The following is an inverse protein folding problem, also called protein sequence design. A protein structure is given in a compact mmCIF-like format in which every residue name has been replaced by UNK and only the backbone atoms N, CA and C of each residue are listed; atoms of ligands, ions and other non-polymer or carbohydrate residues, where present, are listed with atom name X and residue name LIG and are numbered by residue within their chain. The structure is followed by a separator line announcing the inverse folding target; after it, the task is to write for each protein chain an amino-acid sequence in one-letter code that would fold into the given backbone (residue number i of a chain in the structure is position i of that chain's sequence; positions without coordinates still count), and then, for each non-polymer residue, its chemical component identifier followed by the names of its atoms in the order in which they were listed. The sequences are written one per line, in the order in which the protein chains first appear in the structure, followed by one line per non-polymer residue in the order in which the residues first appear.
data_IF_340974656274
#
_entry.id   IF_340974656274
#
_cell.length_a   1.000
_cell.length_b   1.000
_cell.length_c   1.000
_cell.angle_alpha   90.00
_cell.angle_beta   90.00
_cell.angle_gamma   90.00
#
_symmetry.space_group_name_H-M   'P 1'
#
loop_
_entity.id
_entity.type
_entity.pdbx_description
1 polymer ?
#
# COMPACT_ATOMS: atom_id res chain seq x y z
N UNK A 1 14.28 3.48 6.87
CA UNK A 1 13.60 3.81 5.97
C UNK A 1 13.76 4.25 4.63
N UNK A 2 14.84 4.84 4.59
CA UNK A 2 15.34 5.13 3.31
C UNK A 2 15.71 4.24 1.69
N UNK A 3 15.38 3.47 1.65
CA UNK A 3 15.77 2.16 1.53
C UNK A 3 14.78 1.26 0.65
N UNK A 4 13.38 1.66 1.22
CA UNK A 4 11.89 1.11 1.23
C UNK A 4 11.29 1.87 0.09
N UNK A 5 10.54 1.62 -0.46
CA UNK A 5 9.59 2.17 -2.04
C UNK A 5 8.88 2.89 -0.95
N UNK A 6 8.86 4.13 -2.03
CA UNK A 6 7.93 5.56 -1.40
C UNK A 6 6.98 5.26 -0.86
N UNK A 7 5.98 4.37 -1.63
CA UNK A 7 4.39 3.70 -1.02
C UNK A 7 4.77 3.10 -0.01
N UNK A 8 5.48 2.10 0.62
CA UNK A 8 5.97 1.52 1.98
C UNK A 8 5.67 2.94 2.88
N UNK A 9 6.48 3.65 2.79
CA UNK A 9 7.24 4.31 3.44
C UNK A 9 5.62 5.49 4.18
N UNK A 10 4.88 5.62 2.68
CA UNK A 10 3.60 6.24 3.29
C UNK A 10 2.21 5.57 3.72
N UNK A 11 2.65 4.13 3.39
CA UNK A 11 1.22 3.38 4.03
C UNK A 11 1.81 3.04 5.12
N UNK A 12 3.09 3.31 5.84
CA UNK A 12 3.36 2.92 7.32
C UNK A 12 2.91 4.19 8.20
N UNK A 13 3.01 5.40 7.27
CA UNK A 13 2.67 6.77 8.20
C UNK A 13 1.34 6.69 7.83
N UNK A 14 0.42 6.34 7.44
CA UNK A 14 -1.17 5.97 7.59
C UNK A 14 -1.28 5.12 8.41
N UNK A 15 -0.84 4.09 8.68
CA UNK A 15 -1.25 3.22 9.28
C UNK A 15 -1.06 3.23 11.01
N UNK A 16 -0.01 4.23 11.16
CA UNK A 16 0.64 4.89 12.26
C UNK A 16 -0.63 6.05 12.69
N UNK A 17 -1.18 6.89 11.33
CA UNK A 17 -2.27 7.58 11.75
C UNK A 17 -3.48 6.86 12.29
N UNK A 18 -3.22 5.67 11.72
CA UNK A 18 -4.83 5.05 12.06
C UNK A 18 -4.66 4.23 12.81
N UNK A 19 -3.79 4.26 13.91
CA UNK A 19 -3.61 3.55 15.07
C UNK A 19 -3.77 2.36 14.72
N UNK A 20 -3.27 1.97 13.60
CA UNK A 20 -2.67 0.42 13.36
C UNK A 20 -1.63 -0.02 13.82
N UNK A 21 -1.40 -1.61 14.59
CA UNK A 21 0.07 -1.54 14.51
C UNK A 21 0.34 -2.57 13.55
N UNK A 22 -0.26 -2.76 12.51
CA UNK A 22 0.33 -4.25 11.57
C UNK A 22 0.04 -3.55 10.03
N UNK A 23 1.17 -3.63 9.24
CA UNK A 23 0.83 -3.14 8.04
C UNK A 23 1.44 -4.43 7.32
N UNK A 24 0.55 -5.27 5.90
CA UNK A 24 1.02 -6.18 5.49
C UNK A 24 1.11 -5.71 4.00
N UNK A 25 2.22 -5.88 2.92
CA UNK A 25 2.84 -5.41 1.65
C UNK A 25 3.48 -6.82 0.74
N UNK A 26 3.33 -7.15 -0.42
CA UNK A 26 3.26 -8.36 -0.82
C UNK A 26 5.05 -8.44 -0.88
N UNK A 27 5.57 -7.07 -0.73
CA UNK A 27 6.95 -7.30 -1.31
C UNK A 27 7.74 -6.73 0.10
N UNK A 28 7.12 -7.24 1.07
CA UNK A 28 8.01 -7.36 2.46
C UNK A 28 7.78 -8.59 2.88
N UNK A 29 6.34 -9.19 2.74
CA UNK A 29 5.74 -10.21 3.31
C UNK A 29 5.76 -11.68 2.70
N UNK A 30 6.17 -11.45 1.35
CA UNK A 30 6.15 -12.91 0.64
C UNK A 30 7.55 -12.72 -0.16
N UNK A 31 7.87 -13.96 -0.10
CA UNK A 31 9.43 -14.22 -0.53
C UNK A 31 9.27 -14.74 -2.42
N UNK A 32 9.89 -13.76 -3.07
CA UNK A 32 9.97 -13.59 -4.14
C UNK A 32 10.84 -14.73 -5.34
N UNK A 33 11.72 -15.38 -4.31
CA UNK A 33 12.86 -16.04 -5.09
C UNK A 33 12.38 -17.09 -5.11
N UNK A 34 11.38 -17.73 -4.79
CA UNK A 34 10.84 -19.27 -5.73
C UNK A 34 9.27 -18.85 -6.15
N UNK A 35 9.02 -19.93 -7.17
CA UNK A 35 7.77 -19.63 -7.82
C UNK A 35 6.89 -20.47 -7.01
N UNK A 36 7.34 -22.04 -6.41
CA UNK A 36 6.57 -22.99 -5.82
C UNK A 36 5.79 -21.77 -4.55
N UNK A 37 6.36 -20.98 -3.60
CA UNK A 37 6.18 -20.22 -2.91
C UNK A 37 5.52 -18.82 -2.78
N UNK A 38 5.58 -18.45 -4.34
CA UNK A 38 5.12 -17.53 -4.83
C UNK A 38 3.30 -17.72 -5.10
N UNK A 39 3.00 -19.11 -5.78
CA UNK A 39 1.93 -19.64 -5.64
C UNK A 39 0.50 -19.97 -4.43
N UNK A 40 1.93 -20.58 -3.72
CA UNK A 40 1.11 -20.19 -2.27
C UNK A 40 0.79 -19.09 -1.71
N UNK A 41 1.43 -18.36 -1.94
CA UNK A 41 1.27 -16.91 -1.00
C UNK A 41 -0.08 -16.66 -1.90
N UNK A 42 -0.04 -16.42 -3.25
CA UNK A 42 -0.77 -15.80 -4.42
C UNK A 42 -2.49 -16.54 -3.46
N UNK A 43 -2.64 -17.94 -3.35
CA UNK A 43 -3.73 -18.50 -3.56
C UNK A 43 -4.39 -17.83 -1.76
N UNK A 44 -3.25 -17.56 -0.40
CA UNK A 44 -3.99 -16.77 0.77
C UNK A 44 -4.28 -15.59 0.71
N UNK A 45 -3.73 -14.75 -0.32
CA UNK A 45 -3.92 -13.19 -0.27
C UNK A 45 -5.21 -13.33 -0.24
N UNK A 46 -6.22 -13.32 -1.05
CA UNK A 46 -7.30 -13.40 -0.56
C UNK A 46 -8.11 -12.95 0.48
N UNK A 47 -7.56 -13.87 1.34
CA UNK A 47 -7.90 -13.94 2.68
C UNK A 47 -7.01 -12.73 3.51
N UNK A 48 -5.78 -12.45 3.19
CA UNK A 48 -5.18 -11.51 3.89
C UNK A 48 -6.13 -9.95 3.43
N UNK A 49 -6.74 -9.82 2.27
CA UNK A 49 -7.50 -8.80 2.19
C UNK A 49 -9.00 -9.07 2.64
N UNK A 50 -9.42 -9.85 2.79
CA UNK A 50 -10.69 -10.49 3.61
C UNK A 50 -10.84 -9.85 5.32
N UNK A 51 -9.92 -10.48 5.39
CA UNK A 51 -9.27 -9.87 6.95
C UNK A 51 -8.69 -8.82 7.28
N UNK A 52 -8.25 -7.57 6.45
CA UNK A 52 -7.68 -6.69 6.90
C UNK A 52 -8.75 -5.66 7.50
N UNK A 53 -8.59 -4.82 8.36
CA UNK A 53 -9.26 -3.69 8.72
C UNK A 53 -9.13 -2.74 7.55
N UNK A 54 -8.15 -1.95 6.74
CA UNK A 54 -8.15 -1.06 5.92
C UNK A 54 -7.51 -2.05 4.88
N UNK A 55 -7.23 -1.54 3.89
CA UNK A 55 -6.72 -1.86 2.41
C UNK A 55 -7.06 -0.18 1.91
N UNK A 56 -5.44 -0.15 2.08
CA UNK A 56 -4.81 1.25 1.21
C UNK A 56 -4.52 0.87 -0.19
N UNK A 57 -5.34 1.68 -1.28
CA UNK A 57 -5.03 1.51 -2.90
C UNK A 57 -4.67 2.99 -3.25
N UNK A 58 -3.41 3.33 -3.61
CA UNK A 58 -2.93 4.68 -3.97
C UNK A 58 -2.95 4.41 -5.93
N UNK A 59 -4.18 4.39 -5.71
CA UNK A 59 -5.20 4.70 -7.59
C UNK A 59 -4.40 6.07 -7.93
N UNK A 60 -3.46 6.99 -7.50
CA UNK A 60 -3.51 8.31 -8.05
C UNK A 60 -1.69 7.97 -8.39
N UNK A 61 -1.54 6.38 -8.37
CA UNK A 61 0.45 6.33 -8.89
C UNK A 61 0.30 5.52 -9.94
N UNK A 62 1.52 5.83 -10.65
CA UNK A 62 1.79 4.50 -11.78
C UNK A 62 2.74 4.07 -11.53
N UNK A 63 3.75 4.08 -10.10
CA UNK A 63 4.86 3.54 -9.80
C UNK A 63 5.27 3.48 -8.59
N UNK A 64 5.55 2.60 -7.84
CA UNK A 64 5.73 1.94 -6.50
C UNK A 64 6.85 2.73 -5.72
N UNK A 65 7.51 3.61 -6.63
CA UNK A 65 8.95 4.50 -6.22
C UNK A 65 8.35 5.56 -6.15
N UNK A 66 7.32 6.56 -6.96
CA UNK A 66 6.47 7.71 -6.45
C UNK A 66 5.84 7.82 -5.18
N UNK A 67 5.40 8.92 -4.50
CA UNK A 67 4.27 8.85 -3.46
C UNK A 67 3.39 8.74 -3.81
N UNK A 68 1.93 8.87 -3.02
CA UNK A 68 0.35 9.25 -3.27
C UNK A 68 0.14 9.99 -2.14
N UNK A 69 0.76 10.66 -0.96
CA UNK A 69 0.35 11.66 -0.11
C UNK A 69 0.56 12.93 -0.65
N UNK A 70 0.54 13.30 -2.03
CA UNK A 70 0.78 14.66 -2.76
C UNK A 70 -0.68 15.49 -1.87
N UNK A 71 -0.20 16.58 -2.10
CA UNK A 71 -1.29 18.14 -1.77
C UNK A 71 -2.03 17.52 -3.12
N UNK A 72 -3.39 17.43 -2.55
CA UNK A 72 -4.83 17.56 -3.91
C UNK A 72 -4.82 18.99 -3.75
N UNK A 73 -4.85 18.65 -5.66
CA UNK A 73 -5.28 20.10 -6.40
C UNK A 73 -6.24 20.83 -6.00
N UNK A 74 -6.22 22.06 -5.12
CA UNK A 74 -7.76 22.72 -4.89
C UNK A 74 -8.82 22.32 -5.71
N UNK A 75 -10.06 21.92 -5.51
CA UNK A 75 -11.70 21.58 -6.61
C UNK A 75 -11.48 22.90 -7.41
N UNK A 76 -11.84 22.41 -8.37
CA UNK A 76 -12.35 23.42 -9.59
C UNK A 76 -13.61 24.45 -9.13
N UNK A 77 -13.09 25.80 -8.66
CA UNK A 77 -13.92 26.70 -7.84
C UNK A 77 -14.92 27.17 -9.25
N UNK A 78 -16.50 26.74 -9.30
CA UNK A 78 -17.83 26.98 -9.83
C UNK A 78 -17.81 28.50 -9.56
N UNK A 79 -18.04 29.33 -10.69
CA UNK A 79 -18.20 31.03 -10.30
C UNK A 79 -19.38 30.61 -10.41
N UNK A 80 -20.22 30.99 -9.53
CA UNK A 80 -21.71 31.73 -9.84
C UNK A 80 -22.10 33.23 -10.56
#
# INVERSE_FOLDING_TARGET
LSSLLQTIQNAFLITRALELRYLWANTLCIIQDYEEDLQKEFAMTSNVYEHADVTLVPASMSTSRAGFLQNRQPGMKISY
#
